data_IF_087907242814
#
_entry.id   IF_087907242814
#
_cell.length_a   1.000
_cell.length_b   1.000
_cell.length_c   1.000
_cell.angle_alpha   90.00
_cell.angle_beta   90.00
_cell.angle_gamma   90.00
#
_symmetry.space_group_name_H-M   'P 1'
#
loop_
_entity.id
_entity.type
_entity.pdbx_description
1 polymer ?
#
# COMPACT_ATOMS: atom_id res chain seq x y z
N UNK A 1 0.15 -10.25 -7.19
CA UNK A 1 0.02 -10.90 -8.02
C UNK A 1 1.68 -10.88 -8.37
N UNK A 2 2.00 -9.43 -8.52
CA UNK A 2 3.35 -9.38 -9.06
C UNK A 2 4.11 -9.37 -8.49
N UNK A 3 4.64 -9.63 -6.59
CA UNK A 3 5.57 -9.46 -6.01
C UNK A 3 6.20 -11.23 -6.05
N UNK A 4 5.91 -12.30 -6.10
CA UNK A 4 6.50 -13.45 -6.55
C UNK A 4 7.54 -13.33 -7.98
N UNK A 5 7.07 -12.32 -9.23
CA UNK A 5 7.64 -12.78 -10.66
C UNK A 5 8.71 -11.90 -10.14
N UNK A 6 8.24 -10.26 -9.35
CA UNK A 6 9.44 -9.35 -9.49
C UNK A 6 11.12 -9.58 -8.63
N UNK A 7 10.81 -10.68 -7.97
CA UNK A 7 12.30 -11.46 -7.34
C UNK A 7 13.13 -11.81 -8.61
N UNK A 8 12.47 -12.27 -9.56
CA UNK A 8 13.17 -13.09 -10.62
C UNK A 8 13.17 -11.93 -10.98
N UNK A 9 12.29 -11.11 -12.12
CA UNK A 9 13.20 -10.27 -12.99
C UNK A 9 14.43 -9.10 -12.53
N UNK A 10 13.60 -9.01 -11.38
CA UNK A 10 14.77 -7.41 -10.13
C UNK A 10 16.24 -8.44 -10.67
N UNK A 11 16.16 -9.85 -10.06
CA UNK A 11 17.80 -10.61 -10.29
C UNK A 11 17.99 -11.13 -11.22
N UNK A 12 17.61 -11.07 -12.04
CA UNK A 12 17.66 -11.43 -14.19
C UNK A 12 18.39 -10.44 -14.53
N UNK A 13 17.59 -9.32 -13.94
CA UNK A 13 18.23 -7.76 -14.75
C UNK A 13 19.37 -7.11 -14.04
N UNK A 14 19.60 -6.84 -13.05
CA UNK A 14 20.71 -6.77 -11.94
C UNK A 14 22.02 -7.75 -12.30
N UNK A 15 21.34 -8.79 -11.44
CA UNK A 15 22.82 -9.74 -11.37
C UNK A 15 22.51 -10.97 -12.58
N UNK A 16 22.52 -11.31 -13.83
CA UNK A 16 22.60 -11.83 -14.85
C UNK A 16 23.49 -13.59 -14.37
N UNK A 17 22.49 -14.78 -13.85
CA UNK A 17 23.46 -16.24 -13.66
C UNK A 17 23.68 -16.26 -12.83
N UNK A 18 23.79 -15.21 -11.26
CA UNK A 18 23.72 -15.77 -10.34
C UNK A 18 23.06 -15.96 -9.43
N UNK A 19 23.48 -16.73 -8.75
CA UNK A 19 22.03 -17.27 -7.29
C UNK A 19 22.13 -16.15 -6.10
N UNK A 20 22.73 -15.29 -5.82
CA UNK A 20 22.72 -14.26 -5.27
C UNK A 20 23.41 -12.87 -5.77
N UNK A 21 21.83 -11.78 -5.45
CA UNK A 21 22.04 -10.32 -5.99
C UNK A 21 22.22 -9.34 -4.76
N UNK A 22 23.46 -8.90 -4.13
CA UNK A 22 23.18 -8.01 -3.13
C UNK A 22 22.83 -6.71 -3.01
N UNK A 23 23.17 -6.34 -4.83
CA UNK A 23 22.13 -5.08 -5.03
C UNK A 23 20.65 -5.09 -4.87
N UNK A 24 20.06 -6.33 -5.48
CA UNK A 24 18.53 -6.23 -5.25
C UNK A 24 18.14 -6.01 -3.82
N UNK A 25 18.63 -6.84 -3.13
CA UNK A 25 18.29 -6.70 -1.81
C UNK A 25 17.90 -5.28 -0.98
N UNK A 26 19.40 -4.67 -1.40
CA UNK A 26 20.34 -3.36 -0.74
C UNK A 26 18.87 -2.50 -1.38
N UNK A 27 19.10 -2.14 -2.29
CA UNK A 27 17.46 -1.69 -3.14
C UNK A 27 16.42 -1.87 -2.47
N UNK A 28 15.68 -3.24 -2.01
CA UNK A 28 14.73 -3.38 -1.93
C UNK A 28 14.80 -2.64 -0.35
N UNK A 29 15.47 -3.22 0.37
CA UNK A 29 15.72 -2.74 1.78
C UNK A 29 15.50 -1.07 2.14
N UNK A 30 16.39 -0.23 1.00
CA UNK A 30 16.54 1.11 0.71
C UNK A 30 15.13 1.66 0.70
N UNK A 31 14.73 0.84 -0.43
CA UNK A 31 13.51 1.44 -0.81
C UNK A 31 12.02 1.02 0.44
N UNK A 32 12.16 0.46 1.00
CA UNK A 32 11.48 -0.41 2.26
C UNK A 32 11.94 1.09 3.80
N UNK A 33 12.68 1.50 3.61
CA UNK A 33 13.00 2.13 4.78
C UNK A 33 13.05 3.78 4.16
N UNK A 34 12.65 4.34 2.78
CA UNK A 34 12.64 5.67 2.46
C UNK A 34 10.98 5.81 2.73
N UNK A 35 10.68 4.98 1.91
CA UNK A 35 8.76 4.43 2.15
C UNK A 35 8.48 4.81 3.22
N UNK A 36 8.79 4.14 4.71
CA UNK A 36 8.36 4.24 6.03
C UNK A 36 8.51 4.79 6.43
N UNK A 37 9.83 6.11 6.26
CA UNK A 37 10.08 7.38 6.84
C UNK A 37 8.75 7.95 6.43
N UNK A 38 8.86 8.33 4.87
CA UNK A 38 8.12 9.53 4.48
C UNK A 38 6.53 9.18 4.72
N UNK A 39 6.21 8.07 4.65
CA UNK A 39 5.06 7.55 5.16
C UNK A 39 4.75 7.98 6.29
N UNK A 40 5.31 8.02 7.49
CA UNK A 40 4.72 9.09 8.66
C UNK A 40 4.10 10.29 8.57
N UNK A 41 4.51 10.76 7.40
CA UNK A 41 4.34 11.91 7.30
C UNK A 41 2.95 12.45 5.91
N UNK A 42 3.15 11.40 4.99
CA UNK A 42 2.57 11.78 3.91
C UNK A 42 0.74 10.84 4.16
N UNK A 43 0.98 9.97 4.92
CA UNK A 43 0.02 9.17 5.04
C UNK A 43 -1.26 9.72 6.01
N UNK A 44 -1.16 10.54 7.12
CA UNK A 44 -1.88 11.42 7.71
C UNK A 44 -2.19 12.69 6.94
N UNK A 45 -1.24 13.15 6.06
CA UNK A 45 -1.34 14.37 5.16
C UNK A 45 -2.81 13.78 4.04
N UNK A 46 -2.35 12.98 3.69
CA UNK A 46 -3.10 12.47 2.51
C UNK A 46 -4.58 11.87 3.40
N UNK A 47 -4.56 11.62 4.31
CA UNK A 47 -5.68 11.38 5.24
C UNK A 47 -7.13 12.68 5.56
N UNK A 48 -5.71 13.63 6.05
CA UNK A 48 -6.85 15.26 6.13
C UNK A 48 -7.26 15.70 4.76
N UNK A 49 -6.34 15.20 3.57
CA UNK A 49 -6.77 15.68 2.26
C UNK A 49 -7.90 15.38 1.89
N UNK A 50 -7.89 13.88 2.38
CA UNK A 50 -9.17 13.04 1.56
C UNK A 50 -10.55 13.51 2.64
N UNK A 51 -10.75 14.13 3.85
CA UNK A 51 -11.23 14.49 4.51
C UNK A 51 -12.36 16.07 4.11
N UNK A 52 -11.43 16.63 3.33
CA UNK A 52 -11.71 18.12 2.60
C UNK A 52 -11.77 18.13 1.60
N UNK A 53 -11.03 17.26 0.85
CA UNK A 53 -11.44 17.40 -1.10
C UNK A 53 -12.20 16.01 -1.19
N UNK A 54 -12.68 15.45 -0.45
CA UNK A 54 -13.70 13.91 -0.39
C UNK A 54 -12.63 12.28 -0.67
N UNK A 55 -13.37 11.68 -0.38
CA UNK A 55 -12.65 10.19 -0.49
C UNK A 55 -12.49 9.88 -1.76
N UNK A 56 -13.36 9.68 -2.37
CA UNK A 56 -13.42 8.97 -3.81
C UNK A 56 -11.89 9.97 -4.76
N UNK A 57 -11.66 10.99 -4.95
CA UNK A 57 -10.21 11.69 -5.83
C UNK A 57 -9.65 11.18 -5.13
N UNK A 58 -9.40 11.57 -4.34
CA UNK A 58 -8.09 10.91 -3.12
C UNK A 58 -7.95 9.38 -3.68
N UNK A 59 -8.42 8.36 -3.35
CA UNK A 59 -8.57 6.88 -3.55
C UNK A 59 -8.26 6.88 -5.30
N UNK A 60 -8.62 7.64 -5.99
CA UNK A 60 -8.66 7.25 -7.13
C UNK A 60 -6.70 7.25 -7.73
N UNK A 61 -6.79 9.08 -7.00
CA UNK A 61 -5.32 9.49 -7.09
C UNK A 61 -4.74 8.32 -6.62
N UNK A 62 -4.86 7.91 -5.33
CA UNK A 62 -3.74 6.93 -4.37
C UNK A 62 -3.70 5.67 -5.59
N UNK A 63 -4.73 5.34 -5.89
CA UNK A 63 -4.88 3.57 -7.13
C UNK A 63 -3.67 4.48 -8.59
N UNK A 64 -4.17 5.71 -9.05
CA UNK A 64 -3.57 5.40 -10.45
C UNK A 64 -1.85 5.65 -10.08
N UNK A 65 -1.85 6.15 -8.96
CA UNK A 65 0.37 6.30 -8.93
C UNK A 65 0.69 5.13 -8.99
N UNK A 66 -0.20 3.86 -8.39
CA UNK A 66 0.19 2.77 -8.68
C UNK A 66 0.85 2.30 -9.71
N UNK A 67 0.00 2.19 -11.06
CA UNK A 67 0.16 1.99 -12.28
C UNK A 67 0.97 1.70 -12.84
N UNK A 68 1.75 3.45 -12.63
CA UNK A 68 2.74 3.70 -13.50
C UNK A 68 4.10 2.54 -13.63
N UNK A 69 4.34 2.84 -12.05
CA UNK A 69 6.11 1.69 -12.16
C UNK A 69 5.30 0.29 -12.53
N UNK A 70 4.30 -0.39 -12.53
CA UNK A 70 4.06 -1.71 -13.21
C UNK A 70 4.30 -1.81 -14.84
N UNK A 71 3.31 -0.76 -15.69
CA UNK A 71 3.31 -0.44 -16.71
C UNK A 71 4.92 -0.25 -17.60
N UNK A 72 6.01 0.55 -16.76
CA UNK A 72 7.25 0.50 -17.13
C UNK A 72 7.87 -0.69 -17.38
N UNK A 73 7.49 -1.68 -16.54
CA UNK A 73 8.21 -3.06 -16.33
C UNK A 73 7.72 -4.04 -17.06
N UNK A 74 6.50 -3.53 -17.84
CA UNK A 74 5.59 -4.17 -18.69
C UNK A 74 5.95 -3.86 -20.43
N UNK A 75 6.98 -2.52 -20.10
CA UNK A 75 7.69 -2.79 -21.42
C UNK A 75 9.01 -2.81 -21.76
N UNK A 76 9.64 -2.78 -20.87
CA UNK A 76 11.12 -3.08 -20.48
C UNK A 76 11.49 -3.57 -19.61
N UNK A 77 12.08 -4.64 -19.49
CA UNK A 77 13.13 -5.63 -17.55
C UNK A 77 14.48 -5.00 -18.11
N UNK A 78 15.08 -4.12 -19.08
CA UNK A 78 16.42 -3.80 -18.74
C UNK A 78 17.00 -3.36 -17.60
N UNK A 79 17.93 -3.54 -17.06
CA UNK A 79 19.10 -2.95 -16.03
C UNK A 79 18.55 -1.43 -15.78
N UNK A 80 18.30 -0.39 -16.75
CA UNK A 80 17.75 0.94 -16.28
C UNK A 80 16.23 0.90 -16.16
N UNK A 81 15.78 0.46 -16.77
CA UNK A 81 14.03 0.26 -16.26
C UNK A 81 13.83 -0.08 -15.16
N UNK A 82 14.44 -1.26 -14.31
CA UNK A 82 14.52 -1.72 -13.40
C UNK A 82 15.16 -0.56 -12.12
N UNK A 83 16.22 0.52 -12.41
CA UNK A 83 16.00 1.26 -11.36
C UNK A 83 15.13 2.42 -11.61
N UNK A 84 14.27 2.64 -13.00
CA UNK A 84 13.72 3.34 -12.81
C UNK A 84 12.23 3.17 -12.32
N UNK A 85 12.34 2.09 -12.30
CA UNK A 85 10.71 1.16 -11.77
C UNK A 85 11.24 1.32 -10.33
N UNK A 86 12.28 1.00 -9.46
CA UNK A 86 12.40 1.44 -7.66
C UNK A 86 12.03 2.89 -7.21
N UNK A 87 12.41 3.70 -8.50
CA UNK A 87 12.34 5.26 -8.12
C UNK A 87 10.79 5.89 -8.22
N UNK A 88 10.05 5.26 -8.97
CA UNK A 88 9.11 5.56 -9.01
C UNK A 88 7.91 4.98 -7.99
N UNK A 89 8.60 3.60 -8.55
CA UNK A 89 7.32 2.23 -7.34
C UNK A 89 7.86 3.54 -5.73
N UNK A 90 8.92 3.40 -5.13
CA UNK A 90 9.20 4.47 -4.26
C UNK A 90 8.20 5.65 -4.12
N UNK A 91 8.18 6.25 -5.17
CA UNK A 91 7.17 7.43 -4.96
C UNK A 91 5.62 7.05 -5.15
N UNK A 92 5.52 6.21 -5.59
CA UNK A 92 3.76 5.68 -5.84
C UNK A 92 3.84 4.69 -4.47
N UNK A 93 4.47 4.20 -3.51
CA UNK A 93 4.70 3.61 -2.01
C UNK A 93 4.39 4.29 -1.40
N UNK A 94 5.21 5.96 -0.92
CA UNK A 94 4.44 6.86 -0.19
C UNK A 94 3.07 7.57 -0.31
N UNK A 95 2.57 7.67 -1.76
CA UNK A 95 1.37 8.05 -1.82
C UNK A 95 0.71 6.65 -1.21
N UNK A 96 0.76 5.34 -2.11
CA UNK A 96 -0.88 4.85 -2.01
C UNK A 96 -0.58 3.52 -0.83
N UNK A 97 0.46 3.34 -0.97
CA UNK A 97 0.96 1.93 0.37
C UNK A 97 0.02 2.33 1.59
N UNK A 98 -0.94 2.03 1.95
CA UNK A 98 -1.41 2.68 3.28
C UNK A 98 -2.51 3.55 3.46
N UNK A 99 -2.32 4.16 2.26
CA UNK A 99 -3.22 5.40 2.56
C UNK A 99 -4.52 5.02 1.56
N UNK A 100 -4.40 3.80 0.69
CA UNK A 100 -5.46 3.03 -0.18
C UNK A 100 -6.83 2.61 0.87
N UNK A 101 -5.78 1.53 1.98
CA UNK A 101 -6.60 1.15 2.72
C UNK A 101 -6.87 2.24 4.23
N UNK A 102 -6.36 3.18 4.39
CA UNK A 102 -6.73 4.11 5.52
C UNK A 102 -8.09 4.75 4.61
N UNK A 103 -8.29 5.15 3.84
CA UNK A 103 -8.98 5.81 3.45
C UNK A 103 -10.36 5.04 2.76
N UNK A 104 -10.17 4.15 2.50
CA UNK A 104 -11.29 2.52 2.60
C UNK A 104 -12.12 2.85 3.59
N UNK A 105 -10.54 1.95 4.90
CA UNK A 105 -11.95 2.20 6.17
C UNK A 105 -12.46 3.46 6.87
N UNK A 106 -11.69 4.64 6.61
CA UNK A 106 -12.71 5.81 6.63
C UNK A 106 -14.12 5.54 5.88
N UNK A 107 -13.80 5.57 4.43
CA UNK A 107 -14.88 5.78 3.69
C UNK A 107 -16.28 4.76 3.98
N UNK A 108 -15.63 3.46 4.98
CA UNK A 108 -17.24 2.52 5.45
C UNK A 108 -17.34 3.44 6.62
N UNK A 109 -16.74 3.90 7.60
CA UNK A 109 -17.03 4.76 8.36
C UNK A 109 -17.58 5.37 8.56
N UNK A 110 -18.28 5.71 7.30
CA UNK A 110 -19.21 7.41 7.07
C UNK A 110 -20.21 6.42 7.21
N UNK A 111 -20.91 5.35 6.55
CA UNK A 111 -21.98 4.71 6.23
C UNK A 111 -22.28 3.25 7.02
N UNK A 112 -21.63 3.13 7.84
CA UNK A 112 -21.34 1.92 9.33
C UNK A 112 -21.98 2.49 10.59
N UNK A 113 -22.97 2.31 11.25
CA UNK A 113 -23.16 2.84 12.63
C UNK A 113 -22.05 2.26 13.69
N UNK A 114 -21.40 3.05 14.27
CA UNK A 114 -20.95 2.65 16.13
C UNK A 114 -20.77 1.53 16.22
N UNK A 115 -21.60 0.65 16.13
CA UNK A 115 -21.15 -1.12 17.29
C UNK A 115 -21.31 -1.70 16.04
N UNK A 116 -20.95 -1.36 14.83
CA UNK A 116 -20.79 -2.44 13.83
C UNK A 116 -19.48 -2.10 12.72
N UNK A 117 -19.04 -1.05 13.23
CA UNK A 117 -17.55 -0.26 12.90
C UNK A 117 -16.48 -1.79 13.08
N UNK A 118 -16.21 -2.50 13.99
CA UNK A 118 -15.25 -3.38 14.18
C UNK A 118 -15.89 -4.69 13.64
N UNK A 119 -16.89 -5.15 12.88
CA UNK A 119 -17.05 -5.81 12.16
C UNK A 119 -17.15 -5.82 10.99
N UNK A 120 -17.69 -4.28 10.08
CA UNK A 120 -17.32 -4.04 8.97
C UNK A 120 -15.85 -3.92 8.54
N UNK A 121 -15.18 -3.61 9.33
CA UNK A 121 -13.29 -3.36 9.20
C UNK A 121 -12.50 -4.81 9.61
N UNK A 122 -13.14 -5.50 10.13
CA UNK A 122 -13.01 -6.89 10.02
C UNK A 122 -13.18 -7.99 8.37
N UNK A 123 -14.31 -7.37 7.61
CA UNK A 123 -14.93 -7.66 6.41
C UNK A 123 -13.98 -7.13 5.51
N UNK A 124 -13.66 -5.84 5.45
CA UNK A 124 -12.62 -5.21 4.46
C UNK A 124 -11.23 -5.42 4.77
N UNK A 125 -10.38 -5.48 5.80
CA UNK A 125 -9.77 -6.49 6.02
C UNK A 125 -9.35 -7.78 5.03
N UNK A 126 -10.40 -8.87 5.41
CA UNK A 126 -10.44 -10.22 5.12
C UNK A 126 -10.16 -10.02 3.58
N UNK A 127 -11.57 -9.18 2.97
CA UNK A 127 -11.66 -8.62 1.72
C UNK A 127 -10.16 -8.62 1.02
N UNK A 128 -9.45 -7.83 1.65
CA UNK A 128 -8.17 -7.32 0.96
C UNK A 128 -7.03 -8.32 1.21
N UNK A 129 -7.04 -9.19 2.05
CA UNK A 129 -6.65 -10.79 1.99
C UNK A 129 -6.89 -11.77 1.00
N UNK A 130 -8.39 -11.90 1.13
CA UNK A 130 -9.04 -12.72 -0.11
C UNK A 130 -8.34 -12.05 -1.55
N UNK A 131 -8.23 -10.77 -1.65
CA UNK A 131 -7.80 -10.50 -3.22
C UNK A 131 -5.73 -10.63 -3.01
N UNK A 132 -5.37 -10.63 -2.36
CA UNK A 132 -3.96 -10.81 -1.92
C UNK A 132 -3.48 -12.97 -2.54
N UNK A 133 -4.77 -13.14 -1.55
CA UNK A 133 -4.86 -14.90 -2.26
C UNK A 133 -5.20 -14.99 -3.21
N UNK A 134 -5.98 -14.22 -4.18
CA UNK A 134 -6.29 -14.45 -5.35
C UNK A 134 -5.81 -13.87 -6.42
N UNK A 135 -4.76 -13.12 -6.19
CA UNK A 135 -3.64 -12.17 -6.91
C UNK A 135 -2.38 -13.42 -6.66
N UNK A 136 -2.32 -14.53 -5.98
CA UNK A 136 -1.08 -15.08 -5.58
C UNK A 136 -1.52 -16.44 -6.14
N UNK A 137 -2.47 -16.97 -6.62
CA UNK A 137 -3.08 -18.19 -6.93
C UNK A 137 -2.77 -17.77 -8.69
N UNK A 138 -3.46 -16.42 -9.07
CA UNK A 138 -3.44 -16.59 -10.48
C UNK A 138 -1.89 -15.90 -10.98
N UNK A 139 -1.06 -15.55 -10.00
CA UNK A 139 0.53 -15.52 -10.25
C UNK A 139 0.94 -16.65 -10.57
N UNK A 140 0.53 -17.69 -9.90
CA UNK A 140 1.14 -18.86 -10.57
C UNK A 140 0.63 -19.74 -11.61
N UNK A 141 -0.44 -19.42 -11.95
CA UNK A 141 -1.19 -20.13 -13.53
C UNK A 141 -0.77 -19.18 -14.44
N UNK A 142 -0.59 -17.67 -14.47
CA UNK A 142 -0.19 -17.13 -15.74
C UNK A 142 1.26 -17.29 -15.99
N UNK A 143 1.44 -17.60 -16.87
CA UNK A 143 3.23 -17.32 -17.35
C UNK A 143 3.39 -15.98 -17.35
N UNK A 144 4.90 -16.07 -17.37
CA UNK A 144 5.58 -14.73 -16.79
C UNK A 144 5.71 -13.63 -17.71
N UNK A 145 5.00 -13.86 -19.35
CA UNK A 145 5.35 -12.43 -20.07
C UNK A 145 4.13 -12.27 -20.19
N UNK A 146 3.06 -13.00 -19.40
CA UNK A 146 1.26 -12.39 -19.16
C UNK A 146 0.81 -11.63 -18.42
N UNK A 147 1.99 -11.51 -16.75
CA UNK A 147 1.58 -11.54 -15.58
C UNK A 147 1.59 -9.49 -15.92
N UNK A 148 2.54 -9.17 -16.36
CA UNK A 148 2.48 -7.23 -15.93
C UNK A 148 1.69 -7.05 -17.00
N UNK A 149 1.28 -7.54 -18.24
CA UNK A 149 0.32 -6.97 -18.98
C UNK A 149 -1.32 -7.32 -18.47
N UNK A 150 -1.23 -8.62 -17.43
CA UNK A 150 -2.94 -8.43 -16.90
C UNK A 150 -2.72 -7.69 -15.76
N UNK A 151 -1.58 -7.19 -14.89
CA UNK A 151 -1.71 -6.82 -13.75
C UNK A 151 -1.71 -5.27 -14.13
N UNK A 152 -1.79 -4.25 -15.15
CA UNK A 152 -1.44 -3.14 -15.70
C UNK A 152 -2.82 -3.33 -15.74
N UNK A 153 -3.58 -4.40 -16.97
CA UNK A 153 -5.03 -4.48 -17.32
C UNK A 153 -5.98 -4.26 -16.00
N UNK A 154 -5.74 -5.22 -14.84
CA UNK A 154 -6.45 -4.85 -13.93
C UNK A 154 -6.66 -4.02 -13.05
N UNK A 155 -4.89 -3.21 -12.83
CA UNK A 155 -4.51 -1.67 -12.14
C UNK A 155 -6.04 -0.79 -12.65
N UNK A 156 -5.93 -0.33 -14.27
CA UNK A 156 -6.25 0.13 -15.04
C UNK A 156 -8.11 -0.01 -14.68
N UNK A 157 -8.77 -1.18 -14.86
CA UNK A 157 -9.75 -1.39 -14.41
C UNK A 157 -10.76 -1.05 -13.15
N UNK A 158 -9.53 -0.80 -12.05
CA UNK A 158 -10.06 -0.12 -10.72
C UNK A 158 -10.11 0.89 -10.65
N UNK A 159 -9.40 2.15 -10.93
CA UNK A 159 -10.09 3.14 -11.12
C UNK A 159 -11.10 3.54 -11.23
N UNK A 160 -11.09 2.57 -12.83
CA UNK A 160 -12.21 2.98 -13.81
C UNK A 160 -14.21 2.45 -13.04
N UNK A 161 -13.15 1.65 -12.59
CA UNK A 161 -14.24 0.70 -11.83
C UNK A 161 -14.97 1.76 -10.48
N UNK A 162 -14.14 2.57 -9.78
CA UNK A 162 -14.74 3.45 -8.87
C UNK A 162 -14.98 4.70 -9.47
N UNK A 163 -14.34 5.26 -10.82
CA UNK A 163 -14.58 6.36 -10.79
C UNK A 163 -16.61 6.27 -11.09
N UNK A 164 -16.93 5.14 -12.34
CA UNK A 164 -18.41 5.00 -12.49
C UNK A 164 -19.30 4.49 -10.79
N UNK A 165 -18.96 3.45 -9.58
CA UNK A 165 -19.65 3.28 -9.02
C UNK A 165 -19.36 3.83 -7.67
N UNK A 166 -18.38 4.21 -7.39
CA UNK A 166 -18.36 4.97 -6.06
C UNK A 166 -19.05 6.22 -5.70
N UNK A 167 -19.45 6.27 -4.69
CA UNK A 167 -20.11 7.89 -4.66
C UNK A 167 -19.44 8.84 -3.62
N UNK A 168 -19.34 9.66 -4.41
CA UNK A 168 -18.64 10.54 -3.01
C UNK A 168 -19.50 11.27 -1.59
N UNK A 169 -18.70 10.72 -0.40
CA UNK A 169 -19.14 10.88 0.34
C UNK A 169 -19.50 12.83 1.05
N UNK A 170 -18.76 13.56 0.53
CA UNK A 170 -18.06 14.67 1.13
C UNK A 170 -18.66 15.82 -0.19
N UNK A 171 -19.75 16.35 0.24
CA UNK A 171 -20.17 17.80 -1.04
C UNK A 171 -18.88 18.63 -0.59
N UNK A 172 -18.30 18.98 -1.80
CA UNK A 172 -17.16 19.42 -1.73
C UNK A 172 -17.72 21.23 -1.26
N UNK A 173 -16.85 21.40 0.04
CA UNK A 173 -17.04 22.67 0.31
C UNK A 173 -16.59 23.63 -0.78
N UNK A 174 -17.32 24.46 -1.31
CA UNK A 174 -16.76 25.74 -1.74
C UNK A 174 -16.17 26.51 -0.80
N UNK A 175 -14.73 26.33 -0.62
CA UNK A 175 -14.34 27.59 0.08
C UNK A 175 -14.20 28.86 -0.41
N UNK A 176 -14.54 29.88 -0.03
CA UNK A 176 -14.98 30.83 -0.29
C UNK A 176 -14.08 31.64 0.72
N UNK A 177 -12.53 31.57 -0.42
CA UNK A 177 -11.48 32.19 0.46
C UNK A 177 -9.96 32.80 -0.71
N UNK A 178 -10.97 33.78 -1.78
CA UNK A 178 -10.22 34.38 -2.66
C UNK A 178 -9.37 35.53 -2.35
N UNK A 179 -9.55 36.15 -1.09
CA UNK A 179 -8.64 37.07 -0.89
C UNK A 179 -7.34 37.08 -0.47
N UNK A 180 -6.99 36.23 -0.05
CA UNK A 180 -5.46 36.13 0.64
C UNK A 180 -4.21 36.03 -0.81
N UNK A 181 -2.81 36.20 -0.49
CA UNK A 181 -1.91 36.53 -1.16
C UNK A 181 -1.62 34.81 -0.67
N UNK A 182 -1.25 34.13 -2.64
CA UNK A 182 -0.71 32.97 -2.67
C UNK A 182 -0.29 32.35 -1.63
N UNK A 183 0.78 33.04 -1.54
CA UNK A 183 1.90 32.64 -0.74
C UNK A 183 1.76 32.85 1.38
N UNK A 184 0.69 33.16 1.11
CA UNK A 184 0.85 33.14 2.51
C UNK A 184 -0.63 32.03 2.93
N UNK A 185 -1.37 31.84 2.08
CA UNK A 185 -2.36 30.90 2.16
C UNK A 185 -1.59 29.88 1.70
N UNK A 186 -0.84 29.21 1.37
CA UNK A 186 0.34 27.94 1.39
C UNK A 186 0.89 27.94 2.80
N UNK A 187 1.69 29.08 3.33
CA UNK A 187 2.52 28.95 4.44
C UNK A 187 0.95 28.58 5.84
N UNK A 188 -0.36 29.08 5.49
CA UNK A 188 -1.25 28.81 6.76
C UNK A 188 -2.01 27.39 6.50
N UNK A 189 -1.95 27.13 5.63
CA UNK A 189 -2.13 25.51 5.27
C UNK A 189 -1.28 24.78 5.69
N UNK A 190 0.04 24.86 5.25
CA UNK A 190 0.94 23.99 6.17
C UNK A 190 1.35 23.92 7.57
N UNK A 191 0.75 24.99 8.21
CA UNK A 191 1.14 25.22 9.83
C UNK A 191 -0.33 24.89 10.58
N UNK A 192 -1.13 25.05 9.59
CA UNK A 192 -2.76 23.90 10.41
C UNK A 192 -2.74 22.66 9.78
N UNK A 193 -1.91 22.27 9.09
CA UNK A 193 -1.70 20.88 9.31
C UNK A 193 -1.06 20.10 10.14
N UNK A 194 0.49 20.80 9.75
CA UNK A 194 1.59 20.35 11.31
C UNK A 194 0.79 20.62 12.54
N UNK A 195 -0.35 21.47 12.90
CA UNK A 195 -0.87 21.93 14.30
C UNK A 195 -1.43 20.37 14.02
N UNK A 196 -2.54 20.32 13.18
CA UNK A 196 -3.30 18.94 13.63
C UNK A 196 -2.72 17.45 13.16
N UNK A 197 -1.31 17.38 13.05
CA UNK A 197 -0.84 16.69 13.15
C UNK A 197 -0.47 16.08 14.73
N UNK A 198 0.28 17.63 15.16
CA UNK A 198 1.07 17.95 16.35
C UNK A 198 -0.06 17.21 17.61
N UNK A 199 -1.14 17.47 16.89
CA UNK A 199 -2.46 17.71 18.11
C UNK A 199 -2.40 15.79 18.59
N UNK A 200 -2.60 15.51 17.30
CA UNK A 200 -2.71 13.79 16.77
C UNK A 200 -1.87 13.32 17.87
N UNK A 201 -0.38 13.55 17.47
CA UNK A 201 0.71 12.68 17.99
C UNK A 201 0.80 13.02 19.64
N UNK A 202 0.03 14.18 20.49
CA UNK A 202 -0.37 15.02 21.54
C UNK A 202 -1.17 14.00 22.14
N UNK A 203 -2.39 13.94 21.64
CA UNK A 203 -3.65 13.48 21.72
C UNK A 203 -3.19 11.39 21.82
N UNK A 204 -2.34 10.47 20.71
CA UNK A 204 -1.79 9.25 20.79
C UNK A 204 -0.69 8.93 22.19
N UNK A 205 -0.20 9.93 22.07
CA UNK A 205 0.77 9.99 23.60
C UNK A 205 0.31 10.34 25.01
N UNK A 206 -0.44 11.03 25.17
CA UNK A 206 -1.41 11.59 26.47
C UNK A 206 -2.37 10.22 26.99
N UNK A 207 -2.85 9.38 26.31
CA UNK A 207 -3.79 8.15 26.21
C UNK A 207 -2.68 6.93 26.72
N UNK A 208 -2.57 6.53 27.87
CA UNK A 208 -1.76 5.26 28.26
C UNK A 208 -2.28 4.04 26.97
N UNK A 209 -3.61 4.06 27.36
CA UNK A 209 -3.51 3.36 25.76
C UNK A 209 -3.29 3.41 24.43
N UNK A 210 -3.57 4.31 23.94
CA UNK A 210 -2.93 4.26 22.73
C UNK A 210 -1.50 4.73 22.95
N UNK A 211 -0.70 5.23 23.55
CA UNK A 211 0.32 5.01 23.32
C UNK A 211 1.48 3.61 23.49
N UNK A 212 0.54 2.51 24.62
CA UNK A 212 1.21 1.34 24.70
C UNK A 212 0.77 0.64 22.78
N UNK A 213 -0.53 0.69 22.57
CA UNK A 213 -0.99 0.19 21.16
C UNK A 213 0.20 0.80 19.97
N UNK A 214 0.13 1.80 20.18
CA UNK A 214 1.07 2.47 19.38
C UNK A 214 2.50 2.31 19.44
N UNK A 215 3.30 1.73 20.70
CA UNK A 215 4.64 1.43 20.58
C UNK A 215 4.84 -0.23 20.46
N UNK A 216 3.87 -0.80 20.97
CA UNK A 216 3.69 -2.08 20.12
C UNK A 216 3.65 -2.35 18.89
N UNK A 217 2.48 -1.64 18.14
CA UNK A 217 2.43 -1.76 16.74
C UNK A 217 3.65 -1.52 16.01
N UNK A 218 4.72 -0.09 16.28
CA UNK A 218 5.50 0.33 15.37
C UNK A 218 6.47 -0.71 15.56
N UNK A 219 7.03 -1.59 17.02
CA UNK A 219 7.67 -2.62 16.95
C UNK A 219 7.47 -3.77 15.94
N UNK A 220 6.19 -4.26 15.90
CA UNK A 220 5.63 -5.11 14.98
C UNK A 220 5.93 -4.87 13.90
N UNK A 221 5.78 -3.47 13.46
CA UNK A 221 5.78 -3.33 11.65
C UNK A 221 7.08 -3.22 11.65
N UNK A 222 8.11 -2.94 11.97
CA UNK A 222 9.36 -2.82 12.08
C UNK A 222 9.87 -4.43 11.54
N UNK A 223 9.50 -5.11 12.79
CA UNK A 223 10.02 -6.76 12.43
C UNK A 223 9.57 -7.13 11.22
N UNK A 224 8.24 -6.91 11.17
CA UNK A 224 7.41 -7.28 10.11
C UNK A 224 8.24 -6.89 8.50
N UNK A 225 8.08 -6.27 8.36
CA UNK A 225 8.91 -5.25 7.87
C UNK A 225 10.29 -5.76 7.50
N UNK A 226 11.10 -5.85 8.22
CA UNK A 226 12.41 -6.65 8.02
C UNK A 226 12.52 -7.63 7.52
N UNK A 227 11.41 -8.61 7.92
CA UNK A 227 10.87 -10.33 7.68
C UNK A 227 10.84 -10.24 6.39
N UNK A 228 9.88 -9.39 5.54
CA UNK A 228 8.97 -9.17 4.23
C UNK A 228 10.19 -8.43 3.44
N UNK A 229 11.33 -7.73 3.39
CA UNK A 229 11.68 -7.26 2.57
C UNK A 229 12.70 -8.04 2.41
N UNK A 230 13.63 -9.58 2.94
CA UNK A 230 14.61 -10.07 2.85
C UNK A 230 14.27 -11.72 2.49
N UNK A 231 12.94 -11.95 3.13
CA UNK A 231 12.68 -13.39 2.75
C UNK A 231 12.64 -13.65 1.61
N UNK A 232 11.98 -13.07 0.42
CA UNK A 232 11.78 -14.19 -0.94
C UNK A 232 13.37 -13.95 -1.31
N UNK A 233 14.47 -13.20 -1.23
CA UNK A 233 15.69 -13.25 -1.34
C UNK A 233 16.22 -14.08 -1.02
N UNK A 234 16.09 -14.64 0.39
CA UNK A 234 17.02 -15.12 0.91
C UNK A 234 16.70 -16.85 0.62
N UNK A 235 15.17 -16.88 0.57
CA UNK A 235 14.72 -17.99 -0.30
C UNK A 235 15.12 -18.33 -1.43
N UNK A 236 15.46 -17.23 -2.55
CA UNK A 236 16.04 -17.44 -3.62
C UNK A 236 17.45 -17.98 -3.60
N UNK A 237 18.26 -17.52 -2.57
CA UNK A 237 19.87 -17.24 -2.53
C UNK A 237 20.20 -18.99 -2.09
N UNK A 238 19.17 -19.32 -0.94
CA UNK A 238 19.25 -20.46 0.15
C UNK A 238 18.83 -21.93 -1.12
N UNK A 239 17.68 -21.68 -1.46
CA UNK A 239 17.12 -23.19 -1.87
C UNK A 239 16.84 -22.69 -3.29
N UNK A 240 17.04 -21.61 -4.57
CA UNK A 240 16.56 -21.71 -5.53
C UNK A 240 14.96 -21.42 -5.77
N UNK A 241 14.56 -21.20 -4.76
CA UNK A 241 12.94 -20.67 -5.41
C UNK A 241 12.79 -20.13 -6.23
N UNK A 242 11.75 -20.65 -7.51
CA UNK A 242 11.31 -19.97 -8.33
C UNK A 242 9.73 -19.19 -7.88
N UNK A 243 9.37 -17.98 -8.97
CA UNK A 243 8.13 -17.61 -8.87
C UNK A 243 7.09 -18.45 -8.47
N UNK A 244 6.90 -20.08 -8.86
CA UNK A 244 5.83 -20.59 -8.36
C UNK A 244 5.71 -21.21 -7.32
N UNK A 245 6.99 -21.26 -6.57
CA UNK A 245 7.04 -21.60 -5.24
C UNK A 245 6.59 -20.68 -4.39
N UNK A 246 7.34 -19.48 -4.77
CA UNK A 246 6.91 -17.89 -4.12
C UNK A 246 5.24 -17.82 -3.60
N UNK A 247 4.98 -18.17 -4.86
CA UNK A 247 3.32 -17.95 -4.72
C UNK A 247 2.77 -19.24 -4.11
N UNK A 248 2.92 -20.26 -4.16
CA UNK A 248 2.38 -21.33 -3.06
C UNK A 248 2.31 -20.87 -1.79
N UNK A 249 3.66 -20.36 -1.04
CA UNK A 249 4.20 -20.26 0.19
C UNK A 249 2.74 -18.63 0.46
N UNK A 250 3.38 -17.73 -0.41
CA UNK A 250 1.97 -16.46 -0.33
C UNK A 250 0.62 -17.50 -0.30
N UNK A 251 0.16 -17.83 -1.36
CA UNK A 251 -0.98 -18.68 -0.85
C UNK A 251 -1.64 -19.29 0.15
N UNK A 252 -0.61 -19.85 0.73
CA UNK A 252 -0.43 -20.60 1.96
C UNK A 252 -1.06 -19.41 3.06
N UNK A 253 -0.37 -18.55 3.13
CA UNK A 253 -0.18 -17.47 4.17
C UNK A 253 -1.51 -16.85 3.46
N UNK A 254 -1.46 -16.21 2.47
CA UNK A 254 -3.55 -16.17 2.36
C UNK A 254 -4.53 -17.01 2.87
N UNK A 255 -4.42 -18.17 2.44
CA UNK A 255 -5.68 -18.81 3.19
C UNK A 255 -5.47 -18.57 4.76
N UNK A 256 -4.37 -18.67 5.48
CA UNK A 256 -4.73 -18.17 7.20
C UNK A 256 -5.61 -16.69 7.10
N UNK A 257 -4.88 -16.14 6.43
CA UNK A 257 -5.15 -14.40 6.50
C UNK A 257 -7.06 -14.31 6.36
N UNK A 258 -7.60 -15.47 5.51
CA UNK A 258 -8.97 -15.11 5.18
C UNK A 258 -9.61 -15.70 6.05
N UNK A 259 -9.10 -16.89 6.85
CA UNK A 259 -9.50 -17.36 7.97
C UNK A 259 -9.63 -17.04 9.05
N UNK A 260 -8.30 -16.36 9.31
CA UNK A 260 -8.66 -15.59 10.57
C UNK A 260 -9.43 -14.00 10.38
N UNK A 261 -9.32 -13.48 9.71
CA UNK A 261 -10.28 -12.35 9.64
C UNK A 261 -11.48 -12.09 9.13
N UNK A 262 -11.91 -12.89 7.90
CA UNK A 262 -13.35 -13.28 7.50
C UNK A 262 -14.49 -13.33 8.36
N UNK A 263 -14.12 -14.55 8.98
CA UNK A 263 -15.24 -15.62 10.06
C UNK A 263 -14.77 -15.25 11.09
N UNK A 264 -13.29 -15.25 12.02
CA UNK A 264 -13.31 -15.47 13.46
C UNK A 264 -12.95 -13.69 14.19
N UNK A 265 -12.32 -13.12 13.19
CA UNK A 265 -12.49 -11.56 14.16
C UNK A 265 -13.77 -11.08 14.34
N UNK A 266 -14.82 -11.02 13.07
CA UNK A 266 -16.32 -10.53 13.39
C UNK A 266 -16.73 -11.33 14.85
N UNK A 267 -16.09 -12.21 15.20
CA UNK A 267 -17.52 -13.00 16.31
C UNK A 267 -16.53 -12.78 17.41
N UNK A 268 -15.62 -12.18 17.69
CA UNK A 268 -14.87 -12.06 19.00
C UNK A 268 -15.16 -10.61 19.48
N UNK A 269 -15.65 -9.73 18.23
CA UNK A 269 -15.66 -8.18 18.76
C UNK A 269 -17.10 -7.87 18.62
#
# INVERSE_FOLDING_TARGET
MTVSVLVDIVTNALCPGESTCDEAIYLNGLQQTVVGIFKMVVLPLLGQLADEYGRKPLLLLTISTSMIPFALLAWNESRGFVYAFYVLRTVSYVLSQGSVFCISVAYAADFVKEGKRAAAFSWITGLFSASHLLGNVVARFLPDNYIFPVSVALLICCPVYLQFFLVETIEPTRSRDQDSPFFSRIIKLFHTRYESMRDAVIISFSSHTLRDISIISFFYQLGMSGISSVLFYYLKAAFGFSKDQYSEILSMVGIGEVFSQAPFLPEII
#
